data_IF_275479271973
#
_entry.id   IF_275479271973
#
_cell.length_a   1.000
_cell.length_b   1.000
_cell.length_c   1.000
_cell.angle_alpha   90.00
_cell.angle_beta   90.00
_cell.angle_gamma   90.00
#
_symmetry.space_group_name_H-M   'P 1'
#
loop_
_entity.id
_entity.type
_entity.pdbx_description
1 polymer ?
#
# COMPACT_ATOMS: atom_id res chain seq x y z
N UNK A 1 19.98 41.21 -14.77
CA UNK A 1 20.03 39.53 -15.49
C UNK A 1 20.74 38.59 -14.44
N UNK A 2 21.57 38.86 -14.15
CA UNK A 2 22.57 37.72 -13.73
C UNK A 2 21.88 36.90 -12.42
N UNK A 3 21.21 36.93 -11.51
CA UNK A 3 20.67 36.72 -10.75
C UNK A 3 19.71 35.90 -11.03
N UNK A 4 18.94 36.65 -12.06
CA UNK A 4 17.11 35.75 -12.11
C UNK A 4 17.76 34.25 -12.83
N UNK A 5 19.19 34.68 -13.70
CA UNK A 5 19.65 33.39 -13.95
C UNK A 5 20.06 32.19 -13.02
N UNK A 6 20.33 32.64 -12.55
CA UNK A 6 20.53 31.56 -11.15
C UNK A 6 20.07 30.88 -10.52
N UNK A 7 18.78 32.05 -10.27
CA UNK A 7 17.72 31.14 -9.54
C UNK A 7 16.45 30.70 -10.70
N UNK A 8 16.72 30.66 -11.39
CA UNK A 8 16.18 29.49 -13.16
C UNK A 8 16.92 28.53 -12.99
N UNK A 9 18.11 28.79 -13.36
CA UNK A 9 19.24 27.09 -13.47
C UNK A 9 19.50 26.72 -11.99
N UNK A 10 19.29 27.19 -10.85
CA UNK A 10 19.01 26.42 -9.68
C UNK A 10 18.15 25.97 -9.47
N UNK A 11 16.63 26.53 -9.66
CA UNK A 11 15.39 26.05 -10.05
C UNK A 11 14.62 24.88 -10.62
N UNK A 12 16.08 24.72 -12.28
CA UNK A 12 15.93 23.56 -12.91
C UNK A 12 16.69 22.47 -12.64
N UNK A 13 17.83 22.57 -12.15
CA UNK A 13 18.63 21.63 -11.23
C UNK A 13 18.01 21.24 -9.65
N UNK A 14 17.62 21.69 -8.80
CA UNK A 14 16.59 21.19 -7.45
C UNK A 14 15.59 20.30 -8.75
N UNK A 15 14.97 20.41 -9.43
CA UNK A 15 13.92 19.85 -10.00
C UNK A 15 14.62 18.22 -10.36
N UNK A 16 15.62 18.34 -11.40
CA UNK A 16 16.35 17.38 -11.32
C UNK A 16 16.41 16.16 -10.58
N UNK A 17 16.90 16.69 -9.44
CA UNK A 17 17.56 16.12 -7.94
C UNK A 17 16.66 15.20 -7.06
N UNK A 18 15.72 16.11 -7.81
CA UNK A 18 13.97 15.29 -6.74
C UNK A 18 13.40 16.58 -5.81
N UNK A 19 14.28 17.66 -6.22
CA UNK A 19 13.97 18.25 -4.97
C UNK A 19 12.88 19.75 -5.43
N UNK A 20 11.39 18.60 -5.80
CA UNK A 20 10.29 19.30 -5.79
C UNK A 20 9.86 20.59 -5.31
N UNK A 21 10.27 20.75 -3.45
CA UNK A 21 9.82 21.91 -3.02
C UNK A 21 10.64 22.68 -3.58
N UNK A 22 12.01 22.88 -3.14
CA UNK A 22 13.31 24.55 -3.81
C UNK A 22 13.10 24.07 -4.83
N UNK A 23 12.80 23.58 -6.24
CA UNK A 23 12.77 23.80 -7.02
C UNK A 23 11.31 24.63 -7.55
N UNK A 24 10.30 24.49 -7.00
CA UNK A 24 8.87 25.55 -6.55
C UNK A 24 8.99 26.44 -5.84
N UNK A 25 9.94 26.85 -5.47
CA UNK A 25 10.55 28.37 -4.57
C UNK A 25 11.24 28.62 -5.29
N UNK A 26 12.35 28.32 -5.94
CA UNK A 26 13.43 29.04 -6.69
C UNK A 26 13.24 29.19 -8.30
N UNK A 27 12.24 28.80 -8.49
CA UNK A 27 11.22 28.88 -10.27
C UNK A 27 10.48 30.06 -9.84
N UNK A 28 9.97 29.75 -8.64
CA UNK A 28 9.11 31.04 -8.30
C UNK A 28 9.66 32.92 -7.87
N UNK A 29 10.66 32.71 -7.44
CA UNK A 29 11.58 33.88 -7.11
C UNK A 29 12.46 34.08 -8.66
N UNK A 30 13.04 33.37 -9.40
CA UNK A 30 12.93 33.58 -10.61
C UNK A 30 12.19 34.34 -11.70
N UNK A 31 11.03 33.85 -11.74
CA UNK A 31 10.02 34.23 -12.66
C UNK A 31 9.42 35.50 -12.27
N UNK A 32 9.40 35.75 -10.58
CA UNK A 32 9.07 37.25 -9.83
C UNK A 32 10.27 38.23 -10.13
N UNK A 33 11.38 37.83 -10.00
CA UNK A 33 12.35 38.59 -10.42
C UNK A 33 12.58 39.13 -11.79
N UNK A 34 12.58 37.95 -12.62
CA UNK A 34 12.50 38.35 -14.26
C UNK A 34 11.21 39.30 -14.73
N UNK A 35 10.28 39.11 -14.14
CA UNK A 35 9.20 39.99 -14.34
C UNK A 35 9.26 41.58 -13.91
N UNK A 36 9.72 41.76 -12.56
CA UNK A 36 10.20 43.21 -12.15
C UNK A 36 11.23 43.74 -12.70
N UNK A 37 12.10 42.80 -13.41
CA UNK A 37 13.01 43.66 -14.50
C UNK A 37 12.83 43.81 -15.63
N UNK A 38 11.60 43.37 -16.61
CA UNK A 38 10.99 43.77 -17.63
C UNK A 38 10.30 44.85 -17.34
N UNK A 39 9.41 45.38 -16.11
CA UNK A 39 8.95 45.89 -15.74
C UNK A 39 9.68 47.45 -15.74
N UNK A 40 10.96 47.36 -14.84
CA UNK A 40 11.62 48.47 -14.49
C UNK A 40 12.06 48.74 -16.05
N UNK A 41 12.68 47.63 -17.25
CA UNK A 41 13.11 47.85 -18.44
C UNK A 41 12.07 48.98 -19.51
N UNK A 42 10.50 48.49 -18.83
CA UNK A 42 9.36 49.01 -20.02
C UNK A 42 9.37 50.38 -19.54
N UNK A 43 9.46 50.58 -17.99
CA UNK A 43 9.26 51.92 -16.97
C UNK A 43 11.00 52.84 -17.49
N UNK A 44 11.91 52.48 -18.20
CA UNK A 44 13.03 53.00 -18.52
C UNK A 44 13.01 53.40 -19.93
N UNK A 45 11.99 53.54 -20.53
CA UNK A 45 11.80 53.82 -21.70
C UNK A 45 10.67 55.03 -22.23
N UNK A 46 11.06 56.14 -22.40
CA UNK A 46 10.30 57.54 -22.73
C UNK A 46 9.79 57.16 -23.89
N UNK A 47 8.67 57.59 -24.03
CA UNK A 47 7.94 57.70 -24.90
C UNK A 47 8.17 58.45 -26.27
N UNK A 48 8.94 59.33 -25.98
CA UNK A 48 9.57 59.71 -27.23
C UNK A 48 10.69 58.75 -28.10
N UNK A 49 10.61 57.95 -27.82
CA UNK A 49 11.88 56.47 -27.96
C UNK A 49 11.26 56.31 -29.66
N UNK A 50 10.27 56.46 -30.19
CA UNK A 50 10.30 55.75 -30.97
C UNK A 50 10.46 56.89 -32.69
N UNK A 51 11.84 56.28 -32.66
CA UNK A 51 12.67 56.53 -34.29
C UNK A 51 12.28 54.84 -34.65
N UNK A 52 11.39 55.59 -36.00
CA UNK A 52 11.53 54.57 -37.28
C UNK A 52 12.62 54.65 -37.80
N UNK A 53 13.54 54.21 -37.48
CA UNK A 53 15.01 54.44 -37.99
C UNK A 53 16.24 53.54 -37.83
N UNK A 54 15.66 51.52 -38.26
CA UNK A 54 16.27 50.77 -38.16
C UNK A 54 15.35 49.49 -39.15
N UNK A 55 15.42 49.63 -40.12
CA UNK A 55 14.50 48.76 -40.88
C UNK A 55 15.89 47.72 -41.86
N UNK A 56 16.93 48.76 -41.66
CA UNK A 56 18.27 47.84 -42.20
C UNK A 56 19.36 48.27 -40.88
N UNK A 57 20.37 47.61 -41.79
CA UNK A 57 21.90 47.60 -41.18
C UNK A 57 21.94 46.57 -39.89
N UNK A 58 21.75 45.36 -39.24
CA UNK A 58 21.80 44.54 -38.09
C UNK A 58 23.55 44.23 -38.31
N UNK A 59 24.32 45.00 -37.58
CA UNK A 59 25.76 45.12 -37.72
C UNK A 59 26.58 45.20 -36.57
N UNK A 60 25.94 45.13 -35.48
CA UNK A 60 26.71 45.15 -33.78
C UNK A 60 25.56 44.66 -32.82
N UNK A 61 25.29 43.46 -32.51
CA UNK A 61 24.48 43.11 -31.30
C UNK A 61 24.59 42.71 -30.27
N UNK A 62 24.75 44.24 -29.64
CA UNK A 62 24.76 44.01 -27.89
C UNK A 62 23.61 44.45 -27.30
N UNK A 63 22.75 43.64 -27.95
CA UNK A 63 21.59 43.85 -26.93
C UNK A 63 21.58 43.39 -25.50
N UNK A 64 20.69 43.51 -24.15
CA UNK A 64 20.61 42.41 -23.24
C UNK A 64 19.77 41.71 -23.66
N UNK A 65 20.05 40.46 -23.09
CA UNK A 65 19.23 38.89 -23.79
C UNK A 65 17.86 39.12 -22.92
N UNK A 66 17.18 39.50 -23.23
CA UNK A 66 15.45 39.16 -22.83
C UNK A 66 15.56 37.58 -22.53
N UNK A 67 14.80 36.67 -22.22
CA UNK A 67 14.35 35.34 -21.60
C UNK A 67 13.57 35.56 -23.13
N UNK A 68 13.94 34.42 -24.33
CA UNK A 68 12.86 34.24 -25.00
C UNK A 68 11.59 34.37 -24.75
N UNK A 69 10.58 34.38 -25.20
CA UNK A 69 9.39 33.17 -24.76
C UNK A 69 9.01 32.55 -24.79
N UNK A 70 9.45 31.54 -25.24
CA UNK A 70 9.33 30.17 -25.41
C UNK A 70 10.12 29.45 -23.96
N UNK A 71 11.18 29.86 -23.38
CA UNK A 71 11.84 29.84 -22.11
C UNK A 71 10.90 30.54 -20.79
N UNK A 72 10.27 31.63 -21.15
CA UNK A 72 9.78 32.02 -19.94
C UNK A 72 8.34 31.15 -19.58
N UNK A 73 7.58 30.29 -20.86
CA UNK A 73 6.97 29.57 -21.15
C UNK A 73 6.82 28.33 -20.37
N UNK A 74 7.76 27.56 -21.02
CA UNK A 74 8.47 26.35 -20.13
C UNK A 74 8.76 26.48 -18.93
N UNK A 75 9.31 27.89 -18.12
CA UNK A 75 10.08 27.47 -16.71
C UNK A 75 7.79 27.77 -16.09
N UNK A 76 6.71 28.66 -16.85
CA UNK A 76 5.56 28.79 -16.42
C UNK A 76 4.73 27.09 -16.54
N UNK A 77 5.05 26.16 -17.22
CA UNK A 77 4.83 24.55 -17.46
C UNK A 77 5.57 24.04 -16.64
N UNK A 78 6.66 23.87 -16.22
CA UNK A 78 7.68 23.45 -15.32
C UNK A 78 6.42 23.53 -14.04
N UNK A 79 6.42 24.88 -13.59
CA UNK A 79 6.14 25.52 -12.41
C UNK A 79 4.81 24.93 -12.03
N UNK A 80 3.66 25.05 -12.97
CA UNK A 80 2.37 24.25 -12.89
C UNK A 80 2.20 23.14 -12.81
N UNK A 81 3.59 22.31 -13.84
CA UNK A 81 3.97 20.79 -13.31
C UNK A 81 3.72 20.16 -11.68
N UNK A 82 5.06 20.59 -11.07
CA UNK A 82 5.99 20.48 -9.83
C UNK A 82 4.61 20.95 -8.48
N UNK A 83 3.88 22.00 -9.08
CA UNK A 83 2.32 22.41 -8.22
C UNK A 83 1.71 21.28 -8.34
N UNK A 84 1.36 20.94 -9.50
CA UNK A 84 0.24 19.89 -9.54
C UNK A 84 0.99 18.40 -8.58
N UNK A 85 2.13 18.07 -8.93
CA UNK A 85 2.70 16.83 -8.37
C UNK A 85 2.66 16.98 -6.50
N UNK A 86 2.83 18.52 -5.95
CA UNK A 86 3.24 18.43 -4.92
C UNK A 86 2.16 18.48 -3.89
N UNK A 87 0.77 19.77 -4.48
CA UNK A 87 -0.61 19.38 -4.42
C UNK A 87 -1.05 17.81 -3.86
N UNK A 88 -0.31 16.70 -5.36
CA UNK A 88 -0.68 15.09 -5.25
C UNK A 88 -0.29 14.39 -4.09
N UNK A 89 0.93 15.02 -4.13
CA UNK A 89 1.60 14.37 -3.06
C UNK A 89 1.24 14.91 -1.42
N UNK A 90 0.82 16.13 -1.55
CA UNK A 90 1.00 16.22 -0.18
C UNK A 90 -1.03 15.88 0.44
N UNK A 91 -1.52 15.46 -0.56
CA UNK A 91 -3.12 14.75 -0.70
C UNK A 91 -3.01 13.52 -0.42
N UNK A 92 -1.91 12.70 -0.60
CA UNK A 92 -1.69 11.44 -0.67
C UNK A 92 -1.05 10.92 0.42
N UNK A 93 -0.50 12.28 1.37
CA UNK A 93 0.18 11.86 2.74
C UNK A 93 -1.03 12.03 3.65
N UNK A 94 -1.53 12.84 3.52
CA UNK A 94 -2.99 13.69 4.30
C UNK A 94 -3.84 12.14 4.10
N UNK A 95 -4.01 11.72 3.22
CA UNK A 95 -4.56 10.56 3.50
C UNK A 95 -4.17 9.14 4.02
N UNK A 96 -2.51 9.22 4.19
CA UNK A 96 -1.90 8.39 4.81
C UNK A 96 -2.16 8.43 5.98
N UNK A 97 -1.96 9.33 6.52
CA UNK A 97 -1.98 10.05 7.94
C UNK A 97 -3.43 9.57 8.67
N UNK A 98 -4.66 9.92 7.92
CA UNK A 98 -5.78 9.99 7.90
C UNK A 98 -6.22 8.06 8.08
N UNK A 99 -5.28 7.74 7.92
CA UNK A 99 -6.09 6.10 7.80
C UNK A 99 -6.54 5.45 5.96
N UNK A 100 -6.85 6.07 5.40
CA UNK A 100 -7.70 6.55 4.09
C UNK A 100 -6.49 5.76 2.97
N UNK A 101 -5.99 4.57 2.88
CA UNK A 101 -5.31 4.29 2.49
C UNK A 101 -5.29 3.77 1.45
N UNK A 102 -6.73 3.53 0.59
CA UNK A 102 -6.90 3.09 -0.86
C UNK A 102 -7.10 4.93 -1.76
N UNK A 103 -7.39 6.02 -0.85
CA UNK A 103 -7.21 7.19 -1.64
C UNK A 103 -5.63 7.60 -1.52
N UNK A 104 -4.82 7.29 -0.64
CA UNK A 104 -3.24 7.46 -0.62
C UNK A 104 -3.00 6.81 -1.93
N UNK A 105 -2.87 5.49 -2.24
CA UNK A 105 -2.69 4.56 -3.23
C UNK A 105 -3.20 5.27 -4.75
N UNK A 106 -4.47 5.54 -4.77
CA UNK A 106 -5.07 6.36 -5.82
C UNK A 106 -4.83 7.86 -6.10
N UNK A 107 -4.21 8.33 -5.13
CA UNK A 107 -3.28 9.79 -4.96
C UNK A 107 -1.86 9.51 -5.73
N UNK A 108 -1.00 8.31 -4.99
CA UNK A 108 0.51 8.09 -5.58
C UNK A 108 0.09 7.75 -6.71
N UNK A 109 -0.39 6.41 -7.00
CA UNK A 109 -0.68 6.24 -8.61
C UNK A 109 -0.82 7.03 -9.78
N UNK A 110 -1.67 8.14 -9.57
CA UNK A 110 -1.78 9.03 -10.25
C UNK A 110 -0.82 10.36 -10.20
N UNK A 111 0.30 10.22 -9.42
CA UNK A 111 1.59 10.78 -9.66
C UNK A 111 2.95 9.74 -10.52
N UNK A 112 2.41 8.49 -10.76
CA UNK A 112 3.64 7.40 -11.27
C UNK A 112 2.73 6.97 -12.50
N UNK A 113 1.51 7.24 -12.91
CA UNK A 113 1.39 7.47 -13.91
C UNK A 113 0.76 8.47 -14.53
N UNK A 114 1.61 9.62 -14.51
CA UNK A 114 1.83 10.70 -15.38
C UNK A 114 2.78 10.15 -16.90
N UNK A 115 2.14 10.93 -17.55
CA UNK A 115 2.66 11.49 -18.82
C UNK A 115 3.83 12.25 -19.18
N UNK A 116 4.63 12.87 -18.27
CA UNK A 116 5.53 13.86 -18.45
C UNK A 116 6.56 13.35 -17.46
N UNK A 117 7.88 13.26 -17.53
CA UNK A 117 9.06 12.63 -16.86
C UNK A 117 8.87 13.07 -15.32
N UNK A 118 9.39 12.21 -14.53
CA UNK A 118 9.17 12.46 -13.01
C UNK A 118 10.57 12.75 -12.58
N UNK A 119 11.16 13.00 -11.56
CA UNK A 119 12.65 13.20 -11.38
C UNK A 119 12.94 12.19 -10.38
N UNK A 120 14.10 10.99 -10.53
CA UNK A 120 14.44 9.74 -9.88
C UNK A 120 13.66 9.97 -8.29
N UNK A 121 14.55 10.55 -7.41
CA UNK A 121 14.73 10.73 -6.52
C UNK A 121 13.30 11.02 -5.70
N UNK A 122 12.00 12.06 -6.10
CA UNK A 122 10.81 11.72 -5.88
C UNK A 122 10.14 10.47 -6.32
N UNK A 123 10.11 10.26 -7.29
CA UNK A 123 9.23 8.90 -7.88
C UNK A 123 10.02 7.83 -6.80
N UNK A 124 11.33 7.56 -5.88
CA UNK A 124 11.42 6.79 -5.19
C UNK A 124 11.04 6.70 -3.84
N UNK A 125 10.67 8.35 -3.34
CA UNK A 125 9.63 8.64 -2.41
C UNK A 125 8.16 8.28 -2.80
N UNK A 126 7.99 8.74 -3.71
CA UNK A 126 6.43 8.32 -4.05
C UNK A 126 6.07 7.00 -3.92
N UNK A 127 7.06 5.86 -4.29
CA UNK A 127 6.65 4.72 -4.43
C UNK A 127 6.97 4.10 -2.89
N UNK A 128 7.81 4.56 -2.02
CA UNK A 128 8.04 4.11 -0.77
C UNK A 128 6.75 4.90 -0.34
N UNK A 129 5.98 5.71 -0.06
CA UNK A 129 4.95 5.91 0.39
C UNK A 129 3.32 4.97 0.30
N UNK A 130 3.36 5.07 -1.06
CA UNK A 130 2.50 4.04 -1.96
C UNK A 130 2.86 1.98 -0.79
N UNK A 131 3.90 2.09 -1.00
CA UNK A 131 4.15 0.47 -0.40
C UNK A 131 3.90 0.65 0.95
N UNK A 132 3.40 1.90 1.83
CA UNK A 132 3.45 2.24 3.05
C UNK A 132 1.79 2.08 2.96
N UNK A 133 1.41 2.80 2.41
CA UNK A 133 -0.39 2.85 2.36
C UNK A 133 -0.60 1.22 1.94
N UNK A 134 0.13 0.47 0.86
CA UNK A 134 -0.25 -1.15 0.31
C UNK A 134 -0.10 -1.79 1.70
N UNK A 135 1.01 -2.21 2.62
CA UNK A 135 1.32 -2.41 3.94
C UNK A 135 0.35 -2.06 4.95
N UNK A 136 -0.13 -1.19 5.28
CA UNK A 136 -1.25 -1.13 6.17
C UNK A 136 -2.96 -1.03 5.38
N UNK A 137 -2.93 -1.31 4.38
CA UNK A 137 -4.11 -1.93 3.65
C UNK A 137 -3.72 -3.57 3.55
N UNK A 138 -2.92 -4.09 4.30
CA UNK A 138 -3.16 -5.72 4.20
C UNK A 138 -2.32 -6.22 3.13
N UNK A 139 -1.91 -5.68 1.63
CA UNK A 139 -1.88 -5.35 0.04
C UNK A 139 -0.35 -6.03 0.51
N UNK A 140 0.48 -7.33 0.83
CA UNK A 140 1.75 -7.21 0.80
C UNK A 140 2.58 -7.71 -0.36
N UNK A 141 1.50 -8.14 -1.35
CA UNK A 141 2.72 -8.34 -2.63
C UNK A 141 3.02 -7.25 -3.30
N UNK A 142 1.70 -6.18 -3.43
CA UNK A 142 2.11 -5.22 -3.94
C UNK A 142 2.99 -4.09 -2.99
N UNK A 143 2.97 -4.33 -1.83
CA UNK A 143 3.82 -3.18 -1.16
C UNK A 143 5.95 -3.77 -1.50
N UNK A 144 5.63 -5.11 -1.59
CA UNK A 144 6.87 -5.64 -1.71
C UNK A 144 7.56 -4.85 -3.71
N UNK A 145 6.14 -5.21 -3.88
CA UNK A 145 6.24 -5.06 -5.35
C UNK A 145 7.29 -3.41 -5.72
N UNK A 146 6.49 -2.55 -4.77
CA UNK A 146 6.42 -0.80 -4.56
C UNK A 146 8.64 -0.33 -3.81
N UNK A 147 8.44 -1.34 -2.43
CA UNK A 147 9.88 -1.74 -1.88
C UNK A 147 11.12 -2.18 -3.45
N UNK A 148 10.13 -2.97 -3.99
CA UNK A 148 11.47 -3.32 -4.96
C UNK A 148 11.69 -2.73 -6.20
N UNK A 149 10.66 -1.08 -6.21
CA UNK A 149 11.03 -0.43 -7.59
C UNK A 149 12.00 0.80 -6.76
N UNK A 150 11.31 1.42 -5.45
CA UNK A 150 12.52 2.27 -5.28
C UNK A 150 13.90 1.95 -4.43
N UNK A 151 13.90 0.21 -4.52
CA UNK A 151 15.53 -0.12 -4.21
C UNK A 151 16.20 -0.45 -5.52
N UNK A 152 15.47 -0.32 -6.36
CA UNK A 152 15.53 -0.54 -8.10
C UNK A 152 16.06 1.45 -8.70
N UNK A 153 15.62 2.22 -7.78
CA UNK A 153 15.67 3.88 -7.69
C UNK A 153 16.71 4.05 -7.19
N UNK A 154 16.64 3.65 -5.75
CA UNK A 154 17.87 4.03 -4.64
C UNK A 154 18.39 2.60 -4.48
N UNK A 155 19.13 1.88 -4.07
CA UNK A 155 19.33 0.72 -3.52
C UNK A 155 20.04 1.54 -2.02
N UNK A 156 19.78 2.02 -1.75
CA UNK A 156 20.86 2.53 -0.61
C UNK A 156 19.31 3.55 0.51
N UNK A 157 18.47 2.93 0.13
CA UNK A 157 17.22 3.77 0.90
C UNK A 157 16.93 2.96 2.13
N UNK A 158 17.10 2.60 3.03
CA UNK A 158 16.37 2.75 4.49
C UNK A 158 15.38 2.21 4.82
N UNK A 159 14.61 3.52 4.46
CA UNK A 159 13.24 2.76 4.61
C UNK A 159 12.57 1.72 3.96
N UNK A 160 13.12 1.52 2.52
CA UNK A 160 12.87 0.61 1.55
C UNK A 160 13.01 -0.74 2.49
N UNK A 161 14.55 -1.37 2.38
CA UNK A 161 15.00 -2.01 3.31
C UNK A 161 14.12 -2.36 4.71
N UNK A 162 13.93 -1.50 5.47
CA UNK A 162 13.67 -2.11 6.44
C UNK A 162 12.33 -2.10 6.55
N UNK A 163 11.61 -1.41 5.80
CA UNK A 163 9.77 -2.35 4.97
C UNK A 163 9.63 -3.30 4.40
N UNK A 164 10.29 -3.71 3.56
CA UNK A 164 10.54 -4.78 2.45
C UNK A 164 11.02 -6.39 3.49
N UNK A 165 12.01 -5.79 4.55
CA UNK A 165 12.36 -7.10 5.36
C UNK A 165 11.11 -6.72 6.50
N UNK A 166 10.55 -6.23 7.09
CA UNK A 166 9.29 -5.98 7.47
C UNK A 166 8.02 -7.28 6.84
N UNK A 167 7.82 -6.46 5.81
CA UNK A 167 6.94 -7.22 4.68
C UNK A 167 7.36 -9.09 4.66
N UNK A 168 8.47 -9.03 4.62
CA UNK A 168 8.99 -10.76 4.29
C UNK A 168 8.88 -11.54 5.51
N UNK A 169 9.17 -10.65 6.93
CA UNK A 169 9.20 -11.45 8.18
C UNK A 169 7.42 -11.88 8.21
N UNK A 170 6.23 -10.81 7.62
CA UNK A 170 5.50 -10.84 8.47
C UNK A 170 4.83 -11.96 7.59
N UNK A 171 5.20 -12.31 6.11
CA UNK A 171 4.66 -13.54 5.50
C UNK A 171 5.87 -15.09 5.90
N UNK A 172 6.60 -14.57 6.81
CA UNK A 172 7.58 -15.93 7.53
C UNK A 172 8.50 -16.33 6.62
N UNK A 173 8.30 -15.37 5.61
CA UNK A 173 9.97 -15.10 4.05
C UNK A 173 11.44 -14.87 4.97
N UNK A 174 11.76 -15.93 5.69
CA UNK A 174 12.86 -15.46 6.81
C UNK A 174 14.10 -15.40 6.04
N UNK A 175 14.41 -16.14 4.96
CA UNK A 175 15.61 -16.16 4.19
C UNK A 175 16.11 -14.65 3.47
N UNK A 176 14.68 -14.35 3.00
CA UNK A 176 14.65 -12.71 2.08
C UNK A 176 14.80 -11.89 3.00
N UNK A 177 13.96 -11.93 4.23
CA UNK A 177 14.45 -10.95 5.41
C UNK A 177 15.55 -10.52 5.78
N UNK A 178 16.52 -11.59 6.11
CA UNK A 178 17.52 -11.88 6.49
C UNK A 178 18.71 -11.25 5.55
N UNK A 179 18.20 -11.29 3.93
CA UNK A 179 19.30 -10.72 3.27
C UNK A 179 19.54 -8.96 3.50
N UNK A 180 17.50 -8.78 3.22
CA UNK A 180 17.26 -6.99 3.53
C UNK A 180 17.89 -6.33 4.90
N UNK A 181 18.01 -7.35 6.38
CA UNK A 181 18.89 -6.91 7.06
C UNK A 181 20.57 -7.05 6.87
N UNK A 182 20.96 -7.41 6.46
CA UNK A 182 21.76 -7.91 6.00
C UNK A 182 22.50 -6.52 5.40
N UNK A 183 22.30 -6.12 4.35
CA UNK A 183 22.17 -5.22 3.36
C UNK A 183 21.75 -3.75 4.20
N UNK A 184 20.91 -4.24 4.97
CA UNK A 184 21.05 -2.65 6.21
C UNK A 184 22.04 -2.50 6.73
N UNK A 185 22.46 -3.97 7.51
CA UNK A 185 23.97 -3.73 8.32
C UNK A 185 24.97 -3.18 7.87
N UNK A 186 25.16 -4.22 6.19
CA UNK A 186 26.28 -2.77 5.35
C UNK A 186 25.94 -1.31 5.26
N UNK A 187 25.32 -0.89 5.01
CA UNK A 187 24.58 0.50 5.23
C UNK A 187 25.12 0.86 6.44
N UNK A 188 24.80 0.25 7.51
CA UNK A 188 25.11 1.23 8.54
C UNK A 188 26.82 0.93 9.12
N UNK A 189 26.77 -0.02 8.57
CA UNK A 189 28.96 -0.27 8.76
C UNK A 189 29.82 0.66 7.48
N UNK A 190 28.84 1.05 6.83
CA UNK A 190 29.51 1.98 6.26
C UNK A 190 28.95 3.40 6.05
N UNK A 191 27.87 3.68 6.90
CA UNK A 191 28.14 5.57 7.79
C UNK A 191 28.33 4.88 9.17
N UNK A 192 29.33 4.08 9.74
CA UNK A 192 30.07 4.78 10.63
C UNK A 192 31.69 4.66 10.35
N UNK A 193 32.25 4.08 9.42
CA UNK A 193 33.23 4.27 8.58
C UNK A 193 33.50 5.28 8.37
N UNK A 194 32.51 5.98 7.07
CA UNK A 194 32.73 7.08 6.34
C UNK A 194 32.20 9.07 7.05
N UNK A 195 31.49 8.48 8.25
CA UNK A 195 30.83 9.34 9.29
C UNK A 195 29.60 10.32 8.54
N UNK A 196 29.46 9.90 7.25
CA UNK A 196 28.52 10.53 6.15
C UNK A 196 27.12 9.48 5.93
N UNK A 197 26.00 9.94 5.85
CA UNK A 197 24.69 9.48 5.22
C UNK A 197 25.02 8.81 3.87
N UNK A 198 23.99 7.88 3.54
CA UNK A 198 24.55 7.78 1.92
C UNK A 198 23.77 8.49 0.96
N UNK A 199 24.27 8.53 -0.07
CA UNK A 199 24.02 8.98 -0.92
C UNK A 199 23.88 11.13 -0.83
N UNK A 200 23.61 12.25 -1.34
CA UNK A 200 23.96 13.42 -1.70
C UNK A 200 23.52 14.29 -0.14
N UNK A 201 24.39 15.03 0.08
CA UNK A 201 24.59 15.59 1.48
C UNK A 201 22.96 16.33 2.12
N UNK A 202 22.46 17.10 0.68
CA UNK A 202 21.18 17.47 0.82
C UNK A 202 19.89 16.97 0.62
N UNK A 203 20.19 15.23 0.60
CA UNK A 203 19.08 14.38 0.81
C UNK A 203 18.41 14.38 2.11
N UNK A 204 17.35 14.76 2.21
CA UNK A 204 16.07 14.69 3.52
C UNK A 204 16.70 12.95 4.24
N UNK A 205 17.04 12.21 5.22
CA UNK A 205 17.03 11.32 5.34
C UNK A 205 16.31 10.91 6.74
N UNK A 206 15.46 10.03 7.18
CA UNK A 206 14.83 9.62 7.99
C UNK A 206 15.45 8.81 9.10
N UNK A 207 16.87 8.52 9.12
CA UNK A 207 17.69 7.72 10.23
C UNK A 207 18.90 9.16 10.60
N UNK A 208 18.89 9.15 11.65
CA UNK A 208 19.32 10.10 12.76
C UNK A 208 21.20 9.87 12.96
N UNK A 209 22.41 10.20 12.29
CA UNK A 209 23.66 9.54 13.03
C UNK A 209 23.75 9.16 14.33
N UNK A 210 23.34 9.93 15.39
CA UNK A 210 23.17 9.57 16.22
C UNK A 210 22.72 7.83 17.00
N UNK A 211 21.55 7.30 16.36
CA UNK A 211 21.01 6.18 16.34
C UNK A 211 21.10 4.87 15.47
N UNK A 212 22.36 5.29 14.44
CA UNK A 212 22.91 3.63 13.97
C UNK A 212 23.33 3.23 14.65
N UNK A 213 24.69 3.00 15.74
CA UNK A 213 25.04 2.52 16.40
C UNK A 213 24.06 1.65 17.57
N UNK A 214 22.65 2.42 17.80
CA UNK A 214 21.71 1.15 18.07
C UNK A 214 21.20 0.66 17.40
N UNK A 215 20.37 1.32 15.95
CA UNK A 215 19.82 0.41 14.98
C UNK A 215 20.66 -0.62 14.46
N UNK A 216 21.81 -1.03 14.80
CA UNK A 216 22.76 -1.50 14.69
C UNK A 216 23.11 -2.74 15.46
N UNK A 217 22.78 -2.37 16.66
CA UNK A 217 23.12 -3.21 17.53
C UNK A 217 21.15 -3.94 17.79
N UNK A 218 20.02 -3.67 17.42
CA UNK A 218 18.66 -4.28 17.63
C UNK A 218 19.07 -4.77 16.49
N UNK A 219 19.32 -4.68 14.83
CA UNK A 219 19.75 -5.60 13.68
C UNK A 219 20.56 -6.50 13.84
N UNK A 220 21.73 -6.40 14.53
CA UNK A 220 22.30 -8.06 14.88
C UNK A 220 21.95 -9.11 15.61
N UNK A 221 21.10 -8.38 17.01
CA UNK A 221 20.08 -9.31 17.37
C UNK A 221 18.93 -9.95 16.71
N UNK A 222 18.35 -9.23 15.74
CA UNK A 222 17.08 -9.87 14.79
C UNK A 222 17.85 -10.58 13.81
N UNK A 223 18.64 -10.24 13.32
CA UNK A 223 19.17 -10.79 12.60
C UNK A 223 19.95 -12.55 13.23
N UNK A 224 19.78 -12.23 14.17
CA UNK A 224 20.38 -13.90 14.96
C UNK A 224 19.47 -14.79 15.28
N UNK A 225 18.36 -13.76 15.92
CA UNK A 225 17.15 -15.11 15.91
C UNK A 225 16.71 -15.38 14.72
N UNK A 226 16.66 -14.63 13.86
CA UNK A 226 15.69 -14.98 12.52
C UNK A 226 16.77 -16.09 11.88
N UNK A 227 18.19 -16.17 12.41
CA UNK A 227 19.07 -17.16 11.79
C UNK A 227 19.01 -18.34 12.33
N UNK A 228 18.96 -18.27 13.69
CA UNK A 228 18.47 -19.71 14.59
C UNK A 228 16.77 -19.92 14.22
N UNK A 229 16.05 -19.31 13.63
CA UNK A 229 14.31 -19.93 13.98
C UNK A 229 14.61 -20.52 12.04
N UNK A 230 15.61 -19.55 11.18
CA UNK A 230 16.30 -20.60 9.92
C UNK A 230 16.66 -22.16 10.14
N UNK A 231 17.31 -22.04 11.27
CA UNK A 231 18.34 -23.20 11.35
C UNK A 231 17.21 -24.44 12.38
N UNK A 232 16.39 -23.78 12.79
CA UNK A 232 15.46 -24.89 12.97
C UNK A 232 14.49 -25.28 12.43
N UNK A 233 14.72 -25.12 11.36
CA UNK A 233 13.74 -25.83 10.17
C UNK A 233 12.43 -24.76 9.72
N UNK A 234 11.77 -23.45 10.13
CA UNK A 234 10.78 -22.70 9.80
C UNK A 234 10.89 -22.12 8.35
N UNK A 235 11.79 -22.41 7.47
CA UNK A 235 12.12 -21.86 6.20
C UNK A 235 10.97 -22.00 5.33
N UNK A 236 9.95 -23.30 5.56
CA UNK A 236 9.22 -23.62 4.04
C UNK A 236 8.19 -23.21 4.46
N UNK A 237 8.17 -22.42 6.16
CA UNK A 237 6.49 -21.84 6.38
C UNK A 237 6.08 -20.57 6.28
N UNK A 238 6.06 -20.12 5.03
CA UNK A 238 5.85 -19.15 3.82
C UNK A 238 4.50 -18.76 4.41
N UNK A 239 3.72 -17.49 4.75
CA UNK A 239 2.40 -17.26 5.10
C UNK A 239 1.58 -16.89 3.54
N UNK A 240 1.66 -17.81 2.55
CA UNK A 240 1.32 -17.53 1.09
C UNK A 240 -0.48 -16.99 0.96
N UNK A 241 -1.08 -17.37 2.06
CA UNK A 241 -2.60 -16.44 2.11
C UNK A 241 -2.32 -14.96 2.54
N UNK A 242 -1.29 -14.52 3.16
CA UNK A 242 -0.82 -13.70 3.57
C UNK A 242 -0.31 -12.50 2.52
N UNK A 243 0.55 -13.35 1.70
CA UNK A 243 1.37 -12.91 0.52
C UNK A 243 0.46 -12.43 -0.21
N UNK A 244 -0.89 -13.49 -0.97
CA UNK A 244 -2.11 -13.00 -2.15
C UNK A 244 -3.46 -11.90 -1.83
N UNK A 245 -2.88 -11.99 -0.39
CA UNK A 245 -4.50 -11.09 0.36
C UNK A 245 -5.67 -11.93 0.70
N UNK A 246 -5.49 -13.37 0.50
CA UNK A 246 -6.90 -14.37 1.02
C UNK A 246 -6.83 -14.76 2.34
N UNK A 247 -8.07 -15.23 2.21
CA UNK A 247 -8.05 -16.32 4.20
C UNK A 247 -7.97 -17.57 3.58
N UNK A 248 -8.00 -18.02 4.90
CA UNK A 248 -7.52 -19.24 4.85
C UNK A 248 -9.00 -20.13 4.27
N UNK A 249 -9.19 -21.20 3.84
CA UNK A 249 -10.40 -21.89 3.03
C UNK A 249 -10.98 -20.85 2.59
N UNK A 250 -10.53 -20.62 1.46
CA UNK A 250 -10.77 -19.51 0.34
C UNK A 250 -11.61 -20.32 -1.02
N UNK A 251 -11.81 -19.86 -1.33
CA UNK A 251 -12.52 -20.75 -2.67
C UNK A 251 -11.42 -20.97 -3.63
N UNK A 252 -11.50 -22.19 -4.45
CA UNK A 252 -10.55 -22.07 -5.48
C UNK A 252 -10.61 -21.21 -6.72
N UNK A 253 -12.24 -20.65 -7.19
CA UNK A 253 -12.09 -19.66 -8.19
C UNK A 253 -11.56 -18.22 -6.95
N UNK A 254 -11.71 -17.93 -5.72
CA UNK A 254 -11.03 -16.83 -5.74
C UNK A 254 -9.47 -16.61 -5.66
N UNK A 255 -9.19 -17.81 -5.37
CA UNK A 255 -7.59 -17.87 -5.42
C UNK A 255 -7.13 -17.69 -7.12
N UNK A 256 -7.95 -18.64 -7.96
CA UNK A 256 -7.46 -17.80 -9.69
C UNK A 256 -7.48 -16.96 -10.18
N UNK A 257 -8.61 -16.12 -9.35
CA UNK A 257 -8.90 -14.63 -9.80
C UNK A 257 -7.68 -13.97 -9.03
N UNK A 258 -7.53 -14.19 -8.02
CA UNK A 258 -6.29 -12.88 -6.90
C UNK A 258 -5.00 -13.24 -7.52
N UNK A 259 -4.95 -14.82 -7.98
CA UNK A 259 -3.56 -15.07 -8.81
C UNK A 259 -3.55 -14.19 -10.05
N UNK A 260 -4.62 -14.04 -10.82
CA UNK A 260 -4.73 -14.02 -12.26
C UNK A 260 -4.22 -12.26 -12.16
N UNK A 261 -5.36 -11.58 -11.11
CA UNK A 261 -5.02 -10.12 -10.90
C UNK A 261 -3.81 -10.19 -10.88
N UNK A 262 -2.54 -10.53 -9.78
CA UNK A 262 -1.15 -10.53 -9.07
C UNK A 262 -0.18 -10.36 -10.39
N UNK A 263 -0.94 -11.70 -11.16
CA UNK A 263 0.35 -12.14 -12.15
C UNK A 263 0.56 -11.57 -13.13
N UNK A 264 -0.98 -10.91 -13.65
CA UNK A 264 -1.11 -9.89 -14.63
C UNK A 264 -0.47 -8.07 -14.68
N UNK A 265 -0.49 -8.07 -13.40
CA UNK A 265 0.45 -6.14 -12.20
C UNK A 265 1.58 -6.56 -12.02
N UNK A 266 2.33 -7.96 -11.78
CA UNK A 266 3.36 -8.11 -11.43
C UNK A 266 4.47 -8.79 -12.57
N UNK A 267 4.23 -9.12 -13.85
CA UNK A 267 4.74 -9.39 -14.53
C UNK A 267 5.95 -9.06 -14.93
N UNK A 268 7.24 -9.54 -14.98
CA UNK A 268 8.72 -9.48 -15.23
C UNK A 268 8.79 -8.32 -16.11
N UNK A 269 8.58 -8.62 -17.28
CA UNK A 269 8.94 -7.88 -18.58
C UNK A 269 7.64 -6.24 -18.37
N UNK A 270 6.95 -6.28 -17.58
CA UNK A 270 6.41 -4.76 -17.04
C UNK A 270 6.99 -4.04 -16.40
N UNK A 271 7.77 -5.13 -15.43
CA UNK A 271 8.49 -4.05 -14.44
C UNK A 271 9.55 -2.76 -14.55
N UNK A 272 10.01 -2.82 -15.66
CA UNK A 272 10.84 -1.41 -16.39
C UNK A 272 9.75 -0.39 -16.91
N UNK A 273 8.69 -0.62 -17.00
CA UNK A 273 7.66 0.42 -17.59
C UNK A 273 7.72 1.75 -17.37
N UNK A 274 8.31 2.11 -15.37
CA UNK A 274 8.82 2.61 -14.86
C UNK A 274 10.24 3.87 -15.18
N UNK A 275 11.04 2.68 -15.57
CA UNK A 275 12.09 3.39 -16.23
C UNK A 275 11.76 4.47 -17.44
N UNK A 276 10.99 4.48 -18.43
CA UNK A 276 10.40 5.19 -19.25
C UNK A 276 9.79 6.36 -18.69
N UNK A 277 9.28 6.79 -17.57
CA UNK A 277 8.69 7.90 -16.85
C UNK A 277 9.89 8.45 -15.74
N UNK A 278 10.62 8.25 -15.84
CA UNK A 278 11.96 8.68 -14.86
C UNK A 278 12.45 9.31 -15.69
N UNK A 279 12.94 10.54 -14.98
CA UNK A 279 14.15 11.48 -15.18
C UNK A 279 15.44 11.14 -14.28
N UNK A 280 16.43 10.64 -15.07
CA UNK A 280 17.06 10.42 -14.11
C UNK A 280 18.65 11.38 -14.18
N UNK A 281 19.07 11.65 -13.18
CA UNK A 281 20.40 12.53 -13.76
C UNK A 281 21.57 12.09 -14.14
N UNK A 282 21.83 11.05 -14.49
CA UNK A 282 22.86 10.17 -15.50
C UNK A 282 22.60 8.92 -15.78
N UNK A 283 22.67 9.11 -17.58
CA UNK A 283 22.44 7.97 -18.21
C UNK A 283 22.99 6.31 -18.12
N UNK A 284 24.13 6.17 -17.00
CA UNK A 284 24.68 5.23 -16.92
C UNK A 284 24.06 4.02 -16.25
N UNK A 285 23.19 4.81 -15.13
CA UNK A 285 22.26 3.77 -14.24
C UNK A 285 21.17 3.25 -14.80
N UNK A 286 20.91 3.51 -16.08
CA UNK A 286 19.47 3.02 -16.90
C UNK A 286 19.54 1.69 -16.56
N UNK A 287 20.22 1.08 -17.45
CA UNK A 287 20.01 -0.30 -17.50
C UNK A 287 20.38 -1.47 -16.06
N UNK A 288 21.48 -0.44 -15.15
CA UNK A 288 21.35 -1.72 -13.96
C UNK A 288 20.47 -1.63 -13.06
N UNK A 289 18.99 -0.33 -13.49
CA UNK A 289 17.86 -0.26 -12.99
C UNK A 289 16.87 -1.30 -13.17
N UNK A 290 16.82 -0.94 -14.78
CA UNK A 290 16.10 -2.26 -15.25
C UNK A 290 16.64 -3.84 -15.02
N UNK A 291 17.61 -4.08 -15.05
CA UNK A 291 17.89 -5.45 -14.74
C UNK A 291 17.65 -5.47 -13.03
N UNK A 292 17.83 -4.89 -11.98
CA UNK A 292 17.44 -4.83 -10.60
C UNK A 292 15.88 -4.88 -10.51
N UNK A 293 15.59 -3.91 -11.78
CA UNK A 293 13.70 -4.52 -11.10
C UNK A 293 13.27 -5.44 -11.97
N UNK A 294 13.56 -5.40 -13.08
CA UNK A 294 13.48 -7.06 -13.56
C UNK A 294 13.83 -8.50 -13.12
N UNK A 295 14.84 -8.46 -12.09
CA UNK A 295 15.38 -9.67 -11.66
C UNK A 295 14.25 -9.43 -9.94
N UNK A 296 14.18 -8.78 -9.75
CA UNK A 296 13.38 -8.72 -7.94
C UNK A 296 11.95 -8.83 -8.37
N UNK A 297 11.24 -7.72 -9.96
CA UNK A 297 9.92 -8.42 -9.63
C UNK A 297 10.27 -10.22 -10.36
N UNK A 298 11.32 -10.20 -10.72
CA UNK A 298 10.76 -12.39 -11.11
C UNK A 298 11.03 -12.98 -10.01
N UNK A 299 11.88 -12.85 -8.46
CA UNK A 299 11.69 -13.25 -7.65
C UNK A 299 10.30 -13.67 -6.98
N UNK A 300 9.71 -12.53 -7.05
CA UNK A 300 8.41 -11.93 -6.61
C UNK A 300 6.97 -12.54 -7.13
N UNK A 301 7.41 -12.61 -8.67
CA UNK A 301 6.74 -13.72 -9.47
C UNK A 301 6.82 -15.41 -8.99
N UNK A 302 8.02 -15.54 -8.99
CA UNK A 302 7.69 -17.13 -8.58
C UNK A 302 7.93 -17.27 -7.15
N UNK A 303 7.82 -16.32 -6.40
CA UNK A 303 7.07 -16.67 -5.55
C UNK A 303 5.43 -16.67 -4.82
N UNK A 304 5.02 -16.11 -5.56
CA UNK A 304 3.42 -15.98 -6.09
C UNK A 304 2.91 -17.30 -6.68
N UNK A 305 3.81 -17.49 -7.81
CA UNK A 305 3.86 -19.05 -8.35
C UNK A 305 4.00 -19.91 -7.49
N UNK A 306 4.31 -20.29 -6.67
CA UNK A 306 4.64 -20.94 -5.36
C UNK A 306 3.58 -20.91 -4.74
N UNK A 307 3.25 -19.89 -4.35
CA UNK A 307 1.86 -19.56 -3.05
C UNK A 307 0.33 -19.99 -3.59
N UNK A 308 0.62 -19.63 -5.02
CA UNK A 308 -0.60 -20.00 -5.76
C UNK A 308 -0.55 -22.17 -5.80
N UNK A 309 0.56 -22.22 -6.08
CA UNK A 309 0.69 -23.99 -6.18
C UNK A 309 0.32 -24.53 -4.92
N UNK A 310 0.79 -24.08 -3.69
CA UNK A 310 0.62 -24.35 -2.42
C UNK A 310 -0.73 -24.25 -1.86
N UNK A 311 -1.38 -23.27 -1.98
CA UNK A 311 -3.04 -23.22 -2.02
C UNK A 311 -3.75 -23.74 -2.78
N UNK A 312 -3.39 -23.90 -3.60
CA UNK A 312 -4.25 -24.71 -4.69
C UNK A 312 -4.05 -26.35 -4.20
N UNK A 313 -3.15 -26.89 -3.76
CA UNK A 313 -2.89 -28.22 -3.40
C UNK A 313 -3.57 -28.40 -1.60
N UNK A 314 -3.57 -27.30 -0.98
CA UNK A 314 -4.78 -27.74 0.44
C UNK A 314 -5.96 -27.21 -0.10
N UNK A 315 -6.38 -26.56 -1.05
CA UNK A 315 -7.81 -26.63 -1.21
C UNK A 315 -8.00 -27.73 -1.61
N UNK A 316 -7.78 -28.18 -2.75
CA UNK A 316 -7.97 -29.59 -3.46
C UNK A 316 -7.96 -30.53 -2.18
N UNK A 317 -6.88 -30.92 -1.34
CA UNK A 317 -6.87 -31.72 -0.03
C UNK A 317 -8.67 -31.28 0.90
N UNK A 318 -8.43 -30.85 0.81
CA UNK A 318 -9.70 -29.88 1.56
C UNK A 318 -11.22 -30.25 0.90
N UNK A 319 -11.41 -29.92 -0.12
CA UNK A 319 -12.33 -30.36 -1.04
C UNK A 319 -12.16 -31.98 -1.44
N UNK A 320 -11.11 -32.52 -1.46
CA UNK A 320 -11.27 -34.10 -1.02
C UNK A 320 -11.56 -34.64 0.15
N UNK A 321 -11.15 -34.48 0.83
CA UNK A 321 -12.03 -34.77 2.49
C UNK A 321 -12.91 -34.21 2.62
N UNK A 322 -13.80 -33.11 2.16
CA UNK A 322 -15.09 -33.03 2.35
C UNK A 322 -16.03 -34.02 1.79
N UNK A 323 -15.49 -34.39 0.48
CA UNK A 323 -16.25 -35.14 -0.35
C UNK A 323 -16.09 -36.60 0.28
N UNK A 324 -15.20 -37.03 1.06
CA UNK A 324 -15.31 -38.02 1.55
C UNK A 324 -15.77 -38.21 2.85
N UNK A 325 -15.98 -36.69 3.76
CA UNK A 325 -16.94 -36.51 4.81
C UNK A 325 -18.66 -36.68 4.42
N UNK A 326 -19.06 -36.66 3.21
CA UNK A 326 -20.49 -36.30 2.32
C UNK A 326 -20.49 -37.79 2.21
N UNK A 327 -19.55 -38.73 1.97
CA UNK A 327 -19.87 -39.67 1.25
C UNK A 327 -20.24 -40.81 2.34
N UNK A 328 -19.23 -40.30 3.69
CA UNK A 328 -19.19 -41.33 5.10
C UNK A 328 -20.74 -40.83 5.63
N UNK A 329 -21.15 -39.61 5.50
CA UNK A 329 -22.23 -39.12 5.86
C UNK A 329 -23.69 -40.02 5.31
N UNK A 330 -23.43 -39.88 4.36
CA UNK A 330 -24.57 -40.47 3.29
C UNK A 330 -25.18 -42.07 3.30
N UNK A 331 -23.54 -42.57 3.35
CA UNK A 331 -23.39 -43.68 4.00
C UNK A 331 -24.13 -44.34 5.46
N UNK A 332 -23.97 -43.18 6.41
CA UNK A 332 -24.29 -44.01 7.69
C UNK A 332 -26.24 -43.44 7.65
N UNK A 333 -26.41 -42.16 6.93
CA UNK A 333 -28.15 -42.24 6.75
C UNK A 333 -28.83 -43.32 6.08
N UNK A 334 -27.79 -43.57 4.70
CA UNK A 334 -28.38 -44.65 3.85
C UNK A 334 -28.21 -46.12 5.06
N UNK A 335 -27.36 -46.21 5.93
CA UNK A 335 -28.03 -47.62 6.63
C UNK A 335 -28.82 -47.50 7.56
N UNK A 336 -28.89 -46.02 8.09
CA UNK A 336 -29.75 -45.64 9.24
C UNK A 336 -31.18 -45.97 8.61
N UNK A 337 -31.35 -45.73 7.77
CA UNK A 337 -32.71 -45.64 6.63
C UNK A 337 -32.98 -46.97 6.22
N UNK A 338 -31.71 -47.79 5.88
CA UNK A 338 -32.23 -49.55 5.67
C UNK A 338 -32.55 -49.98 7.35
N UNK A 339 -31.81 -49.59 8.19
CA UNK A 339 -32.57 -50.16 9.88
C UNK A 339 -34.07 -49.82 10.01
N UNK A 340 -34.25 -48.77 9.60
CA UNK A 340 -35.82 -48.35 10.23
C UNK A 340 -36.52 -49.00 9.10
N UNK A 341 -36.20 -49.23 8.28
CA UNK A 341 -37.06 -49.78 7.16
C UNK A 341 -37.30 -51.57 7.73
N UNK A 342 -36.52 -52.13 7.82
CA UNK A 342 -36.27 -53.90 8.39
C UNK A 342 -37.30 -53.77 9.64
N UNK A 343 -37.44 -52.53 11.02
CA UNK A 343 -38.12 -52.69 11.43
C UNK A 343 -39.81 -52.35 11.14
N UNK A 344 -39.70 -51.56 10.34
CA UNK A 344 -41.25 -51.86 10.19
C UNK A 344 -41.85 -52.73 9.09
N UNK A 345 -40.95 -53.69 9.03
CA UNK A 345 -41.15 -55.47 8.70
C UNK A 345 -41.36 -56.36 10.06
N UNK A 346 -41.06 -56.11 11.01
CA UNK A 346 -41.27 -56.96 11.43
C UNK A 346 -42.72 -57.45 12.08
N UNK A 347 -43.03 -58.65 12.41
CA UNK A 347 -44.70 -59.18 12.08
C UNK A 347 -45.10 -58.81 13.73
N UNK A 348 -46.33 -58.18 14.25
CA UNK A 348 -46.82 -58.31 15.27
C UNK A 348 -47.15 -59.68 16.26
N UNK A 349 -46.66 -59.75 17.03
CA UNK A 349 -46.52 -60.78 17.91
C UNK A 349 -47.76 -60.64 18.46
N UNK A 350 -48.94 -61.31 18.57
CA UNK A 350 -50.30 -61.22 18.71
C UNK A 350 -50.28 -61.11 20.20
N UNK A 351 -50.72 -59.86 21.03
CA UNK A 351 -51.00 -59.90 22.66
C UNK A 351 -52.24 -60.51 22.84
N UNK A 352 -53.04 -61.54 23.25
CA UNK A 352 -53.74 -61.92 24.04
C UNK A 352 -53.43 -61.65 25.52
N UNK A 353 -53.84 -61.01 26.19
CA UNK A 353 -54.04 -60.64 27.69
C UNK A 353 -55.47 -60.51 28.48
N UNK A 354 -54.59 -60.84 30.23
CA UNK A 354 -55.64 -60.06 31.30
C UNK A 354 -54.57 -60.02 32.47
N UNK A 355 -54.66 -58.39 32.76
CA UNK A 355 -54.69 -58.12 34.38
C UNK A 355 -54.81 -58.90 35.57
N UNK A 356 -53.96 -58.91 36.38
CA UNK A 356 -53.75 -58.16 37.74
C UNK A 356 -52.68 -58.64 38.53
N UNK A 357 -52.40 -57.66 39.52
CA UNK A 357 -51.65 -57.23 40.52
C UNK A 357 -50.91 -58.68 41.03
N UNK A 358 -50.18 -58.21 41.74
CA UNK A 358 -49.34 -57.38 42.74
C UNK A 358 -47.59 -57.79 42.53
N UNK A 359 -46.61 -57.32 43.54
CA UNK A 359 -46.46 -55.82 44.17
C UNK A 359 -45.08 -55.41 44.70
N UNK A 360 -44.86 -54.22 45.51
CA UNK A 360 -43.75 -53.60 46.11
C UNK A 360 -42.56 -53.94 45.74
N UNK A 361 -41.86 -52.49 45.55
CA UNK A 361 -40.40 -51.79 46.20
C UNK A 361 -38.97 -53.05 46.10
N UNK A 362 -38.16 -52.43 45.52
CA UNK A 362 -36.94 -52.68 45.86
C UNK A 362 -36.46 -51.00 46.06
N UNK A 363 -34.80 -51.08 46.94
CA UNK A 363 -34.38 -49.81 47.16
C UNK A 363 -33.11 -49.70 46.27
N UNK A 364 -32.91 -48.07 45.90
CA UNK A 364 -32.04 -47.89 45.09
C UNK A 364 -30.82 -47.39 46.03
N UNK A 365 -29.35 -48.46 45.86
CA UNK A 365 -28.72 -48.01 47.13
C UNK A 365 -26.77 -48.02 46.42
N UNK A 366 -26.51 -47.24 45.92
CA UNK A 366 -25.10 -47.06 45.71
C UNK A 366 -24.39 -46.69 47.17
N UNK A 367 -22.94 -47.07 46.66
CA UNK A 367 -21.83 -46.88 47.83
C UNK A 367 -20.84 -48.57 47.57
N UNK A 368 -19.99 -48.22 47.72
CA UNK A 368 -18.79 -48.11 47.84
C UNK A 368 -17.05 -47.77 47.94
N UNK A 369 -16.10 -46.98 46.94
CA UNK A 369 -15.04 -45.94 47.50
C UNK A 369 -14.60 -45.89 45.93
N UNK A 370 -13.53 -44.99 45.93
CA UNK A 370 -12.27 -44.34 46.53
C UNK A 370 -11.49 -43.34 45.37
N UNK A 371 -10.83 -42.23 45.85
CA UNK A 371 -10.87 -41.39 47.26
C UNK A 371 -9.50 -40.39 46.95
N UNK A 372 -10.02 -39.23 47.38
CA UNK A 372 -9.05 -38.44 48.11
C UNK A 372 -8.20 -37.13 46.96
N UNK A 373 -7.87 -35.54 46.82
CA UNK A 373 -8.14 -34.74 47.86
C UNK A 373 -7.34 -33.29 46.88
N UNK A 374 -7.70 -32.48 47.69
CA UNK A 374 -8.35 -31.66 49.02
C UNK A 374 -9.00 -30.56 49.04
N UNK A 375 -8.67 -29.07 48.89
CA UNK A 375 -9.90 -27.79 48.87
C UNK A 375 -9.01 -26.94 49.31
N UNK A 376 -10.00 -25.63 49.50
CA UNK A 376 -9.47 -24.51 49.10
C UNK A 376 -9.53 -23.54 47.86
N UNK A 377 -10.33 -22.40 47.50
CA UNK A 377 -11.59 -21.75 48.19
C UNK A 377 -11.94 -20.51 47.71
N UNK A 378 -12.97 -19.91 48.45
CA UNK A 378 -13.77 -18.73 47.82
C UNK A 378 -13.34 -17.74 47.82
N UNK A 379 -14.23 -16.58 47.06
CA UNK A 379 -14.59 -15.64 47.51
C UNK A 379 -15.60 -15.11 45.60
N UNK A 380 -16.83 -14.26 46.34
CA UNK A 380 -17.31 -13.57 45.41
C UNK A 380 -17.18 -12.23 44.30
N UNK A 381 -17.98 -11.78 43.33
CA UNK A 381 -19.26 -10.78 43.03
C UNK A 381 -19.41 -10.92 41.70
N UNK A 382 -20.92 -10.88 41.25
CA UNK A 382 -21.74 -9.64 40.87
C UNK A 382 -21.79 -9.61 39.27
N UNK A 383 -22.62 -9.09 39.10
CA UNK A 383 -22.93 -9.16 37.82
C UNK A 383 -24.11 -7.15 37.63
N UNK A 384 -23.59 -6.17 36.53
CA UNK A 384 -24.46 -5.99 36.28
C UNK A 384 -24.21 -6.32 34.53
N UNK A 385 -25.01 -6.66 33.47
CA UNK A 385 -26.12 -6.56 33.01
C UNK A 385 -26.76 -5.23 32.80
N UNK A 386 -26.72 -4.89 31.32
CA UNK A 386 -27.76 -3.87 30.25
C UNK A 386 -27.80 -4.60 29.01
N UNK A 387 -28.87 -4.28 28.41
CA UNK A 387 -30.09 -4.86 27.44
C UNK A 387 -29.05 -5.42 25.93
N UNK A 388 -30.05 -6.70 25.74
CA UNK A 388 -30.31 -6.94 24.39
C UNK A 388 -31.55 -6.34 23.96
N UNK A 389 -31.22 -5.63 22.72
CA UNK A 389 -32.04 -5.70 21.80
C UNK A 389 -32.42 -5.71 20.28
N UNK A 390 -33.24 -6.55 19.53
CA UNK A 390 -33.27 -6.33 17.99
C UNK A 390 -32.94 -6.69 17.15
N UNK A 391 -32.68 -8.29 16.67
CA UNK A 391 -32.14 -8.62 15.88
C UNK A 391 -32.81 -7.78 14.47
N UNK A 392 -32.53 -7.56 13.16
CA UNK A 392 -33.07 -7.73 11.85
C UNK A 392 -31.79 -7.74 10.58
N UNK A 393 -32.27 -8.81 9.94
CA UNK A 393 -31.38 -8.64 8.80
C UNK A 393 -31.63 -7.97 7.45
N UNK A 394 -30.50 -7.26 6.95
CA UNK A 394 -29.88 -6.96 5.56
C UNK A 394 -31.16 -6.31 4.89
N UNK A 395 -30.85 -5.03 3.88
CA UNK A 395 -31.56 -4.67 2.93
C UNK A 395 -29.77 -4.31 2.08
N UNK A 396 -29.32 -4.45 0.97
CA UNK A 396 -28.24 -4.53 -0.36
C UNK A 396 -28.80 -2.81 -0.21
N UNK A 397 -27.73 -2.14 -0.53
CA UNK A 397 -27.32 -0.78 -0.94
C UNK A 397 -26.85 -0.59 -2.55
N UNK A 398 -28.29 -1.21 -3.29
CA UNK A 398 -27.15 -1.37 -4.78
C UNK A 398 -27.17 0.20 -5.22
N UNK A 399 -25.80 0.58 -5.55
CA UNK A 399 -25.63 1.83 -6.36
C UNK A 399 -26.27 2.71 -7.35
N UNK A 400 -26.99 3.78 -6.98
CA UNK A 400 -27.83 4.37 -7.94
C UNK A 400 -26.80 5.86 -8.03
N UNK A 401 -26.81 5.61 -9.62
CA UNK A 401 -25.70 6.75 -10.15
C UNK A 401 -26.79 8.54 -10.66
N UNK A 402 -27.17 9.15 -9.62
CA UNK A 402 -27.77 10.48 -9.50
C UNK A 402 -26.95 11.12 -10.20
N UNK A 403 -27.52 11.72 -11.14
CA UNK A 403 -27.06 13.08 -12.01
C UNK A 403 -27.10 14.21 -12.18
N UNK A 404 -28.26 14.24 -11.13
CA UNK A 404 -29.01 15.91 -10.67
C UNK A 404 -28.14 16.22 -9.17
N UNK A 405 -28.06 17.59 -9.48
CA UNK A 405 -27.18 18.08 -7.86
C UNK A 405 -28.52 18.72 -7.30
N UNK A 406 -29.30 18.86 -7.46
CA UNK A 406 -30.44 19.54 -6.98
C UNK A 406 -31.15 18.96 -5.39
N UNK A 407 -30.84 17.85 -5.42
CA UNK A 407 -31.20 16.84 -4.46
C UNK A 407 -30.89 16.84 -3.11
N UNK A 408 -29.31 17.06 -3.40
CA UNK A 408 -28.61 17.58 -2.31
C UNK A 408 -29.04 18.19 -1.21
N UNK A 409 -29.51 19.26 -1.74
CA UNK A 409 -30.38 20.61 -0.75
C UNK A 409 -31.22 20.17 0.70
N UNK A 410 -32.07 19.27 -0.06
CA UNK A 410 -33.14 18.65 0.92
C UNK A 410 -32.45 17.64 1.84
N UNK A 411 -31.67 17.08 2.09
CA UNK A 411 -30.81 16.01 3.18
C UNK A 411 -30.39 16.92 3.95
N UNK A 412 -29.81 18.29 3.89
CA UNK A 412 -28.98 19.57 4.78
C UNK A 412 -29.86 19.86 5.90
N UNK A 413 -31.33 20.10 5.34
CA UNK A 413 -31.83 20.82 6.57
C UNK A 413 -32.59 20.42 7.73
N UNK A 414 -32.62 18.78 7.71
CA UNK A 414 -32.86 18.24 9.29
C UNK A 414 -31.53 18.54 10.06
N UNK A 415 -30.65 19.43 10.04
CA UNK A 415 -30.19 19.54 11.15
C UNK A 415 -29.63 21.03 11.33
N UNK A 416 -30.81 21.68 12.13
CA UNK A 416 -30.42 23.05 12.86
C UNK A 416 -30.12 24.44 12.20
N UNK A 417 -29.74 24.53 11.06
CA UNK A 417 -29.07 25.83 10.95
C UNK A 417 -30.00 26.53 9.68
N UNK A 418 -31.27 27.26 10.25
CA UNK A 418 -32.11 27.63 9.05
C UNK A 418 -32.03 29.47 9.19
N UNK A 419 -30.93 29.18 7.80
CA UNK A 419 -30.60 30.67 6.84
C UNK A 419 -29.98 30.13 5.06
N UNK A 420 -31.26 30.24 4.21
CA UNK A 420 -30.89 30.07 2.95
C UNK A 420 -29.51 30.76 2.72
N UNK A 421 -28.56 30.14 1.96
CA UNK A 421 -27.83 30.99 1.17
C UNK A 421 -27.96 31.03 -0.50
N UNK A 422 -27.83 32.15 -0.83
CA UNK A 422 -28.38 33.40 -2.41
C UNK A 422 -26.93 32.60 -2.57
N UNK A 423 -27.10 31.25 -3.18
CA UNK A 423 -25.98 31.41 -4.57
C UNK A 423 -26.17 32.17 -5.73
N UNK A 424 -25.72 33.19 -6.65
CA UNK A 424 -25.90 34.02 -8.11
C UNK A 424 -24.48 33.11 -8.42
N UNK A 425 -26.11 32.43 -9.04
CA UNK A 425 -25.25 31.71 -11.03
C UNK A 425 -24.89 32.94 -11.81
N UNK A 426 -23.69 33.09 -11.86
CA UNK A 426 -23.08 34.04 -13.06
C UNK A 426 -22.21 32.99 -13.86
N UNK A 427 -22.52 33.41 -15.22
CA UNK A 427 -22.50 32.31 -16.29
C UNK A 427 -21.05 31.59 -16.29
N UNK A 428 -20.77 30.22 -16.78
CA UNK A 428 -19.70 29.47 -18.00
C UNK A 428 -20.13 29.65 -19.26
N UNK A 429 -19.47 30.68 -20.28
CA UNK A 429 -19.52 30.47 -21.43
C UNK A 429 -18.56 30.53 -21.90
N UNK A 430 -18.08 29.77 -23.43
CA UNK A 430 -16.68 29.71 -23.78
C UNK A 430 -15.51 29.02 -23.22
#
# INVERSE_FOLDING_TARGET
MHDVCRYLVLGRACCHLGLMEDAMVLLQTGKRLASAAFRRQSVSWSDDSFSISNVASCGSCNAPATLPPTESESVTQLVSHIKLLLRRRTAALAALDAGLYSEAIRHFSKILDGRRGTPQGFLAECYMHRAAAYRAAGRIAEAIADCNRTLALDPTCIPALTTRAALFEAIRCFPDCVRDLEHLKILYDSILRDRKLPGPAWKRQNVRYRDVPSNLRALTVKMQELKQRIASGETGNVDYYGLIGLRRGCSRSELEKAYLLLTLRHRPDRAMNFVERCEFVEDRDLDSVKDQARMTALLLYRMLQKGYSSIMATILEEEAADMQRQKAAAALQAAVAAAAALQVTAPEPKLEGKVSKTSVEIEDRKQQIALSDYNKGSSLEQLPVLDKKGAKTVSVYQGVFCRDLAIVGNLLSQVGFNRPIPVKYEALSC
#
